data_IF_291228000064
#
_entry.id   IF_291228000064
#
_cell.length_a   1.000
_cell.length_b   1.000
_cell.length_c   1.000
_cell.angle_alpha   90.00
_cell.angle_beta   90.00
_cell.angle_gamma   90.00
#
_symmetry.space_group_name_H-M   'P 1'
#
loop_
_entity.id
_entity.type
_entity.pdbx_description
1 polymer ?
#
# COMPACT_ATOMS: atom_id res chain seq x y z
N UNK A 1 -17.08 -11.69 -20.14
CA UNK A 1 -17.07 -11.23 -19.20
C UNK A 1 -16.04 -10.44 -18.13
N UNK A 2 -15.53 -9.46 -17.86
CA UNK A 2 -13.92 -8.85 -17.55
C UNK A 2 -14.34 -8.74 -16.00
N UNK A 3 -14.15 -9.30 -15.09
CA UNK A 3 -14.03 -8.92 -13.74
C UNK A 3 -12.94 -7.84 -13.58
N UNK A 4 -13.49 -6.27 -13.78
CA UNK A 4 -12.56 -5.57 -13.29
C UNK A 4 -12.71 -5.34 -12.13
N UNK A 5 -11.56 -5.81 -11.56
CA UNK A 5 -10.73 -5.85 -10.03
C UNK A 5 -10.38 -4.66 -9.89
N UNK A 6 -11.12 -4.07 -8.83
CA UNK A 6 -10.57 -2.67 -8.41
C UNK A 6 -9.20 -2.49 -8.03
N UNK A 7 -8.76 -1.60 -8.60
CA UNK A 7 -7.11 -0.84 -7.95
C UNK A 7 -6.87 -1.12 -6.50
N UNK A 8 -5.86 -1.94 -6.48
CA UNK A 8 -5.24 -2.12 -5.03
C UNK A 8 -4.36 -0.66 -4.49
N UNK A 9 -5.68 0.40 -4.37
CA UNK A 9 -5.54 1.55 -3.61
C UNK A 9 -4.40 1.52 -2.60
N UNK A 10 -3.16 2.23 -2.15
CA UNK A 10 -2.24 2.24 -1.13
C UNK A 10 -1.27 3.47 -1.03
N UNK A 11 -1.86 4.46 -0.82
CA UNK A 11 -1.00 5.66 -0.21
C UNK A 11 -0.49 5.47 0.89
N UNK A 12 0.51 5.49 0.64
CA UNK A 12 1.77 5.14 2.69
C UNK A 12 1.99 6.62 2.53
N UNK A 13 1.81 7.52 3.65
CA UNK A 13 2.26 8.41 4.02
C UNK A 13 3.08 8.04 5.67
N UNK A 14 4.23 9.38 5.81
CA UNK A 14 5.36 8.58 6.64
C UNK A 14 6.27 9.45 7.38
N UNK A 15 6.21 9.82 8.85
CA UNK A 15 6.69 10.96 9.00
C UNK A 15 7.97 11.05 9.94
N UNK A 16 8.75 12.03 10.20
CA UNK A 16 10.18 11.78 11.04
C UNK A 16 9.89 12.77 12.01
N UNK A 17 9.99 12.38 13.31
CA UNK A 17 10.34 12.69 14.55
C UNK A 17 11.34 12.62 15.20
N UNK A 18 12.52 13.43 15.24
CA UNK A 18 13.11 14.54 16.46
C UNK A 18 13.54 15.46 15.92
N UNK A 19 12.99 16.52 16.21
CA UNK A 19 13.38 18.07 15.49
C UNK A 19 12.93 18.71 14.93
N UNK A 20 12.09 18.27 13.69
CA UNK A 20 11.65 19.29 12.91
C UNK A 20 10.33 18.08 11.72
N UNK A 21 9.05 18.66 12.10
CA UNK A 21 7.93 18.56 11.65
C UNK A 21 7.43 18.18 10.64
N UNK A 22 7.96 17.72 9.69
CA UNK A 22 7.63 17.66 7.70
C UNK A 22 7.65 15.77 7.51
N UNK A 23 6.28 16.15 7.01
CA UNK A 23 5.83 15.00 7.08
C UNK A 23 5.67 14.56 5.65
N UNK A 24 6.29 13.55 4.68
CA UNK A 24 6.52 13.21 3.53
C UNK A 24 5.38 12.47 2.87
N UNK A 25 4.67 12.49 1.69
CA UNK A 25 3.85 11.65 1.00
C UNK A 25 4.61 10.94 0.03
N UNK A 26 3.99 9.47 -0.11
CA UNK A 26 4.71 8.41 -0.99
C UNK A 26 3.11 7.89 -1.33
N UNK A 27 3.36 7.85 -2.82
CA UNK A 27 1.99 6.83 -3.56
C UNK A 27 3.18 5.61 -3.99
N UNK A 28 2.67 4.28 -3.39
CA UNK A 28 3.49 3.29 -4.15
C UNK A 28 2.13 2.20 -5.03
N UNK A 29 3.11 1.56 -5.96
CA UNK A 29 2.46 1.12 -6.49
C UNK A 29 3.23 0.32 -8.01
N UNK A 30 3.45 -0.28 -8.67
CA UNK A 30 4.23 -0.21 -9.50
C UNK A 30 3.05 -1.06 -11.00
N UNK A 31 3.53 -1.28 -12.31
CA UNK A 31 2.91 -1.89 -13.30
C UNK A 31 2.42 -3.01 -13.05
N UNK A 32 1.18 -3.02 -12.83
CA UNK A 32 0.39 -4.33 -12.49
C UNK A 32 -0.39 -4.38 -13.84
N UNK A 33 -0.89 -3.97 -14.71
CA UNK A 33 -1.89 -3.82 -15.67
C UNK A 33 -1.29 -3.57 -17.18
N UNK A 34 -1.51 -4.70 -18.24
CA UNK A 34 -0.90 -4.81 -19.69
C UNK A 34 -1.10 -3.50 -20.20
N UNK A 35 -2.54 -3.16 -19.98
CA UNK A 35 -3.57 -1.39 -20.41
C UNK A 35 -3.03 -0.12 -20.45
N UNK A 36 -2.19 -0.50 -18.79
CA UNK A 36 -1.54 0.51 -18.06
C UNK A 36 -0.34 1.38 -19.24
N UNK A 37 -0.04 0.77 -20.22
CA UNK A 37 0.63 1.32 -20.75
C UNK A 37 2.43 1.80 -20.01
N UNK A 38 2.94 2.62 -20.02
CA UNK A 38 3.72 2.93 -19.26
C UNK A 38 3.56 3.76 -17.86
N UNK A 39 2.41 3.49 -17.55
CA UNK A 39 2.52 3.99 -16.52
C UNK A 39 2.18 3.52 -14.90
N UNK A 40 2.66 3.84 -13.65
CA UNK A 40 2.69 2.88 -12.42
C UNK A 40 1.37 3.60 -11.80
N UNK A 41 0.82 2.19 -11.38
CA UNK A 41 -0.25 2.71 -10.16
C UNK A 41 0.29 3.97 -9.30
N UNK A 42 1.08 4.29 -9.00
CA UNK A 42 1.81 5.05 -7.60
C UNK A 42 1.69 6.56 -9.13
N UNK A 43 2.29 6.35 -10.30
CA UNK A 43 2.54 7.55 -10.84
C UNK A 43 1.24 8.07 -11.17
N UNK A 44 0.08 7.29 -11.21
CA UNK A 44 -1.13 7.74 -11.15
C UNK A 44 -1.28 8.88 -10.72
N UNK A 45 -1.98 8.38 -9.41
CA UNK A 45 -2.30 8.65 -7.85
C UNK A 45 -1.14 10.86 -8.10
N UNK A 46 -0.09 10.48 -8.02
CA UNK A 46 0.83 11.51 -8.16
C UNK A 46 0.44 12.64 -9.12
N UNK A 47 0.24 11.97 -10.40
CA UNK A 47 -0.46 13.13 -11.27
C UNK A 47 -1.83 13.74 -10.93
N UNK A 48 -2.66 12.60 -10.38
CA UNK A 48 -4.39 13.12 -10.00
C UNK A 48 -4.50 13.83 -8.94
N UNK A 49 -3.32 14.04 -7.89
CA UNK A 49 -2.78 14.71 -6.78
C UNK A 49 -2.60 15.90 -7.06
N UNK A 50 -1.74 16.08 -7.97
CA UNK A 50 -0.68 17.40 -8.83
C UNK A 50 -2.00 17.92 -9.31
N UNK A 51 -2.96 17.45 -10.41
CA UNK A 51 -3.90 17.77 -10.64
C UNK A 51 -5.13 18.85 -10.05
N UNK A 52 -5.14 17.92 -9.13
CA UNK A 52 -6.31 18.61 -7.85
C UNK A 52 -5.71 19.64 -7.00
N UNK A 53 -4.62 20.04 -7.42
CA UNK A 53 -3.45 20.65 -6.59
C UNK A 53 -3.47 20.76 -4.64
N UNK A 54 -3.59 18.82 -5.23
CA UNK A 54 -3.93 18.88 -3.64
C UNK A 54 -2.91 18.75 -2.56
N UNK A 55 -1.22 19.05 -2.72
CA UNK A 55 -0.16 19.13 -2.24
C UNK A 55 0.00 20.85 -2.22
N UNK A 56 -0.20 21.68 -2.82
CA UNK A 56 -0.38 23.06 -2.20
C UNK A 56 -1.56 23.13 -1.45
N UNK A 57 -2.72 22.42 -1.03
CA UNK A 57 -4.00 22.27 -0.20
C UNK A 57 -3.76 22.24 1.07
N UNK A 58 -2.80 21.42 0.90
CA UNK A 58 -2.28 20.76 2.15
C UNK A 58 -1.62 20.85 2.79
N UNK A 59 -0.93 22.40 2.31
CA UNK A 59 0.37 22.81 2.93
C UNK A 59 1.56 22.35 2.84
N UNK A 60 1.71 20.81 2.34
CA UNK A 60 2.58 19.35 2.59
C UNK A 60 3.90 20.42 1.85
N UNK A 61 4.13 21.78 1.49
CA UNK A 61 5.46 22.60 0.68
C UNK A 61 5.64 21.85 -0.82
N UNK A 62 6.63 22.50 -1.14
CA UNK A 62 7.20 22.21 -2.56
C UNK A 62 7.88 20.64 -3.00
N UNK A 63 7.71 19.96 -2.19
CA UNK A 63 8.82 18.80 -1.97
C UNK A 63 8.57 17.77 -0.57
N UNK A 64 7.58 17.28 -0.75
CA UNK A 64 7.28 16.61 0.29
C UNK A 64 6.68 15.24 -0.25
N UNK A 65 6.43 14.83 -1.44
CA UNK A 65 6.37 14.01 -2.07
C UNK A 65 6.61 13.23 -3.10
N UNK A 66 6.92 11.80 -3.17
CA UNK A 66 7.40 10.93 -3.91
C UNK A 66 6.62 9.58 -4.30
N UNK A 67 7.31 8.75 -5.55
CA UNK A 67 6.59 8.09 -5.99
C UNK A 67 7.01 6.39 -5.61
N UNK A 68 7.19 5.52 -5.39
CA UNK A 68 7.36 4.13 -5.07
C UNK A 68 6.62 3.10 -6.36
N UNK A 69 7.33 3.01 -7.46
CA UNK A 69 7.27 2.39 -8.36
C UNK A 69 7.11 1.17 -9.22
N UNK A 70 7.64 -0.18 -7.91
CA UNK A 70 7.60 -1.31 -7.87
C UNK A 70 7.17 -2.18 -7.01
N UNK A 71 6.43 -1.55 -6.42
CA UNK A 71 5.28 -2.90 -5.45
C UNK A 71 4.65 -3.41 -6.74
N UNK A 72 3.70 -4.50 -6.21
CA UNK A 72 3.30 -5.41 -6.94
C UNK A 72 2.46 -6.14 -6.11
N UNK A 73 2.17 -6.17 -4.64
CA UNK A 73 1.25 -6.65 -3.82
C UNK A 73 0.99 -5.39 -2.31
N UNK A 74 0.52 -5.63 -1.75
CA UNK A 74 0.30 -4.90 -0.24
C UNK A 74 1.68 -4.79 0.63
N UNK A 75 2.08 -6.14 0.59
CA UNK A 75 3.14 -6.47 1.26
C UNK A 75 4.32 -6.11 0.63
N UNK A 76 4.67 -5.84 -0.81
CA UNK A 76 5.71 -4.83 -1.57
C UNK A 76 5.40 -3.53 -1.37
N UNK A 77 4.28 -3.06 -1.13
CA UNK A 77 3.78 -1.95 -1.06
C UNK A 77 4.28 -1.40 0.34
N UNK A 78 3.99 -2.10 1.47
CA UNK A 78 4.40 -0.99 2.92
C UNK A 78 5.99 -1.50 2.87
N UNK A 79 6.56 -2.68 2.38
CA UNK A 79 8.24 -2.38 2.39
C UNK A 79 8.76 -1.71 1.39
N UNK A 80 8.82 -1.07 0.55
CA UNK A 80 9.64 -0.48 -0.67
C UNK A 80 9.01 0.75 -0.50
N UNK A 81 7.99 1.07 0.37
CA UNK A 81 7.41 2.30 0.61
C UNK A 81 8.10 2.91 1.73
N UNK A 82 8.73 2.31 2.55
CA UNK A 82 9.94 2.28 3.38
C UNK A 82 11.25 2.33 3.12
N UNK A 83 11.81 2.10 2.45
CA UNK A 83 12.87 1.62 1.22
C UNK A 83 13.04 2.67 0.29
N UNK A 84 12.15 3.48 -0.16
CA UNK A 84 12.47 4.58 -0.91
C UNK A 84 11.88 5.70 -0.14
N UNK A 85 11.27 5.63 1.31
CA UNK A 85 11.52 6.74 1.99
C UNK A 85 12.90 7.19 2.85
N UNK A 86 13.66 6.51 2.84
CA UNK A 86 15.35 6.46 3.01
C UNK A 86 15.81 6.42 2.20
N UNK A 87 15.60 6.36 0.60
CA UNK A 87 16.63 6.68 -0.80
C UNK A 87 15.96 8.14 -0.35
N UNK A 88 14.63 8.96 -0.46
CA UNK A 88 14.43 10.24 -0.69
C UNK A 88 14.70 11.18 0.53
N UNK A 89 14.59 10.36 1.76
CA UNK A 89 14.91 11.40 3.06
C UNK A 89 16.41 11.60 3.52
N UNK A 90 17.05 10.00 3.41
CA UNK A 90 18.58 10.17 4.24
C UNK A 90 18.35 9.07 5.30
N UNK A 91 16.68 8.61 5.39
CA UNK A 91 16.65 8.18 7.44
C UNK A 91 15.45 7.28 6.75
N UNK A 92 14.66 6.42 7.50
CA UNK A 92 13.78 5.21 7.94
C UNK A 92 12.77 6.34 9.06
N UNK A 93 11.88 5.73 8.59
CA UNK A 93 10.73 6.68 9.34
C UNK A 93 10.58 6.42 10.50
N UNK A 94 9.67 7.55 11.27
CA UNK A 94 9.39 7.18 13.00
C UNK A 94 8.38 7.21 12.89
N UNK A 95 7.43 7.33 12.29
CA UNK A 95 5.40 7.01 11.92
C UNK A 95 5.59 6.36 10.77
N UNK A 96 4.53 5.67 10.62
CA UNK A 96 3.85 5.20 9.30
C UNK A 96 2.48 5.57 9.29
N UNK A 97 1.91 6.36 8.53
CA UNK A 97 0.22 6.35 8.11
C UNK A 97 -0.06 6.07 6.89
N UNK A 98 -0.53 4.63 6.39
CA UNK A 98 -1.38 3.68 5.43
C UNK A 98 -2.45 4.50 5.06
N UNK A 99 -2.85 5.27 4.26
CA UNK A 99 -4.08 5.34 3.55
C UNK A 99 -4.86 5.26 2.40
N UNK A 100 -5.45 4.10 2.56
CA UNK A 100 -5.87 3.43 1.59
C UNK A 100 -7.50 2.62 1.82
N UNK A 101 -7.76 1.53 1.39
CA UNK A 101 -9.31 1.08 1.34
C UNK A 101 -9.15 0.32 2.54
N UNK A 102 -10.53 1.21 3.08
CA UNK A 102 -10.73 0.30 4.30
C UNK A 102 -10.66 -1.21 4.87
N UNK A 103 -11.37 -2.07 4.21
CA UNK A 103 -11.31 -3.01 3.67
C UNK A 103 -9.69 -3.82 4.20
N UNK A 104 -8.86 -3.41 3.89
CA UNK A 104 -7.59 -4.06 3.94
C UNK A 104 -6.58 -3.37 4.95
N UNK A 105 -7.33 -2.76 6.13
CA UNK A 105 -6.93 -1.99 7.38
C UNK A 105 -6.66 -3.60 8.12
N UNK A 106 -7.46 -4.27 8.46
CA UNK A 106 -6.75 -5.72 9.20
C UNK A 106 -5.84 -6.43 8.94
N UNK A 107 -5.17 -6.51 7.38
CA UNK A 107 -4.36 -7.35 6.95
C UNK A 107 -2.65 -6.60 7.09
N UNK A 108 -3.19 -5.13 7.00
CA UNK A 108 -1.69 -4.21 7.16
C UNK A 108 -1.63 -4.00 8.94
N UNK A 109 -2.44 -4.15 9.33
CA UNK A 109 -2.61 -4.04 11.44
C UNK A 109 -1.62 -5.42 11.89
N UNK A 110 -2.55 -6.15 11.60
CA UNK A 110 -2.12 -7.82 11.94
C UNK A 110 -0.70 -8.42 11.51
N UNK A 111 -1.11 -8.25 9.83
CA UNK A 111 0.23 -9.25 9.13
C UNK A 111 1.29 -8.63 8.56
N UNK A 112 1.09 -6.85 7.91
CA UNK A 112 2.32 -6.50 7.50
C UNK A 112 3.09 -5.89 8.38
N UNK A 113 2.59 -5.51 9.28
CA UNK A 113 3.14 -4.17 10.19
C UNK A 113 4.05 -5.30 11.07
N UNK A 114 3.23 -6.50 11.44
CA UNK A 114 3.66 -7.78 12.09
C UNK A 114 5.13 -8.12 11.52
N UNK A 115 4.95 -8.18 10.27
CA UNK A 115 6.02 -9.07 9.95
C UNK A 115 7.28 -8.15 9.44
N UNK A 116 7.21 -6.66 9.22
CA UNK A 116 8.17 -5.95 9.46
C UNK A 116 8.89 -5.60 10.76
N UNK A 117 8.17 -6.31 12.01
CA UNK A 117 8.05 -5.82 13.25
C UNK A 117 8.10 -4.38 13.32
N UNK A 118 7.45 -3.23 13.11
CA UNK A 118 7.29 -2.02 12.96
C UNK A 118 6.21 -2.43 14.31
N UNK A 119 6.72 -1.47 15.27
CA UNK A 119 5.91 -0.78 16.67
C UNK A 119 4.51 -0.23 16.17
N UNK A 120 3.88 -0.95 17.39
CA UNK A 120 2.33 -0.24 17.13
C UNK A 120 1.57 1.31 17.19
N UNK A 121 2.42 1.29 18.21
CA UNK A 121 2.11 2.91 18.74
C UNK A 121 2.93 3.72 17.25
N UNK A 122 3.79 3.25 16.35
CA UNK A 122 4.02 4.00 15.24
C UNK A 122 3.79 3.79 14.12
N UNK A 123 2.58 3.12 14.09
CA UNK A 123 2.04 2.59 13.03
C UNK A 123 0.31 2.77 12.57
N UNK A 124 -0.07 3.75 12.04
CA UNK A 124 -1.60 3.86 11.88
C UNK A 124 -2.48 3.29 10.13
N UNK A 125 -3.34 3.15 10.32
CA UNK A 125 -3.82 2.94 8.72
C UNK A 125 -5.45 3.39 8.94
N UNK A 126 -5.51 4.57 7.87
CA UNK A 126 -6.73 5.24 7.18
C UNK A 126 -7.18 4.59 6.35
N UNK A 127 -8.54 4.32 6.90
CA UNK A 127 -9.36 3.63 5.51
C UNK A 127 -10.40 4.61 4.93
N UNK A 128 -10.21 4.68 3.74
CA UNK A 128 -11.28 5.25 2.94
C UNK A 128 -11.95 4.37 2.44
N UNK A 129 -13.39 4.49 2.77
CA UNK A 129 -14.41 3.77 2.68
C UNK A 129 -15.06 4.19 0.84
N UNK A 130 -14.47 2.95 0.07
CA UNK A 130 -14.49 3.12 -1.61
C UNK A 130 -16.34 3.71 -1.65
N UNK A 131 -17.00 3.50 -0.80
CA UNK A 131 -18.02 4.49 -1.37
C UNK A 131 -18.60 5.07 0.23
N UNK A 132 -18.57 6.47 0.01
CA UNK A 132 -18.89 7.20 1.08
C UNK A 132 -20.87 7.31 0.98
N UNK A 133 -21.34 6.43 1.01
CA UNK A 133 -22.81 5.91 1.05
C UNK A 133 -23.68 7.01 1.97
N UNK A 134 -22.84 7.47 3.25
CA UNK A 134 -23.27 8.45 4.01
C UNK A 134 -23.48 10.27 3.39
N UNK A 135 -22.48 10.27 3.07
CA UNK A 135 -22.63 11.59 2.11
C UNK A 135 -23.18 11.71 0.82
N UNK A 136 -23.35 10.87 0.38
CA UNK A 136 -24.73 10.33 -0.37
C UNK A 136 -26.48 10.14 -0.04
N UNK A 137 -26.25 9.85 1.27
CA UNK A 137 -27.80 9.73 1.90
C UNK A 137 -28.03 11.48 2.57
N UNK A 138 -27.42 12.52 2.76
CA UNK A 138 -27.57 13.58 3.45
C UNK A 138 -28.14 14.58 1.90
N UNK A 139 -27.32 14.17 0.74
CA UNK A 139 -28.02 15.13 -0.54
C UNK A 139 -28.96 14.67 -1.26
N UNK A 140 -30.06 15.12 -0.72
CA UNK A 140 -31.61 14.70 -1.26
C UNK A 140 -31.38 14.35 -2.87
N UNK A 141 -31.03 13.45 -3.67
CA UNK A 141 -31.19 12.89 -5.10
C UNK A 141 -31.39 11.31 -4.66
N UNK A 142 -32.41 11.23 -5.19
CA UNK A 142 -33.29 9.76 -5.23
C UNK A 142 -32.39 9.04 -6.35
N UNK A 143 -31.44 8.16 -5.44
CA UNK A 143 -30.90 7.31 -5.95
C UNK A 143 -31.92 5.53 -6.26
N UNK A 144 -31.77 5.10 -7.39
CA UNK A 144 -32.89 3.81 -7.41
C UNK A 144 -32.57 2.86 -6.58
N UNK A 145 -33.54 1.99 -6.37
CA UNK A 145 -33.54 0.81 -5.53
C UNK A 145 -32.40 -0.19 -5.92
N UNK A 146 -32.28 -0.09 -7.39
CA UNK A 146 -31.24 -1.00 -8.23
C UNK A 146 -30.05 -0.16 -8.09
N UNK A 147 -29.28 0.96 -7.98
CA UNK A 147 -27.93 1.29 -7.81
C UNK A 147 -27.49 1.24 -6.21
N UNK A 148 -28.26 1.30 -5.18
CA UNK A 148 -28.13 0.95 -3.95
C UNK A 148 -28.15 -0.55 -3.86
N UNK A 149 -28.65 -1.43 -4.33
CA UNK A 149 -28.46 -2.86 -4.66
C UNK A 149 -27.03 -3.37 -5.28
N UNK A 150 -26.41 -2.70 -6.37
CA UNK A 150 -25.17 -2.96 -7.10
C UNK A 150 -24.15 -2.67 -5.73
N UNK A 151 -23.76 -1.15 -5.59
CA UNK A 151 -22.73 -0.69 -4.54
C UNK A 151 -23.07 -1.62 -3.73
N UNK A 152 -23.65 -2.49 -3.03
CA UNK A 152 -23.76 -3.49 -2.01
C UNK A 152 -23.65 -4.63 -2.16
N UNK A 153 -23.37 -4.86 -3.56
CA UNK A 153 -22.87 -6.22 -4.41
C UNK A 153 -21.48 -5.90 -4.83
N UNK A 154 -20.64 -5.09 -5.23
CA UNK A 154 -19.54 -4.46 -5.33
C UNK A 154 -18.55 -4.18 -3.98
N UNK A 155 -19.14 -3.70 -2.79
CA UNK A 155 -19.09 -3.67 -1.48
C UNK A 155 -18.80 -5.19 -0.79
N UNK A 156 -19.52 -6.36 -1.16
CA UNK A 156 -19.16 -7.45 -0.16
C UNK A 156 -18.24 -8.12 -0.94
N UNK A 157 -18.33 -7.93 -2.80
CA UNK A 157 -17.30 -8.47 -3.56
C UNK A 157 -15.91 -8.25 -3.49
N UNK A 158 -15.83 -7.04 -2.57
CA UNK A 158 -14.35 -6.67 -2.44
C UNK A 158 -13.91 -6.78 -0.57
N UNK A 159 -14.98 -7.29 0.37
CA UNK A 159 -14.88 -7.64 1.34
C UNK A 159 -14.38 -9.44 1.45
N UNK A 160 -15.24 -9.82 0.39
CA UNK A 160 -14.93 -11.34 -0.13
C UNK A 160 -13.20 -11.72 -0.15
N UNK A 161 -13.09 -10.80 -1.47
CA UNK A 161 -11.63 -10.31 -2.62
C UNK A 161 -10.53 -10.53 -1.20
N UNK A 162 -10.80 -9.34 -0.58
CA UNK A 162 -9.78 -9.17 0.74
C UNK A 162 -9.39 -10.28 2.25
N UNK A 163 -11.30 -11.23 2.35
CA UNK A 163 -10.62 -11.76 3.19
C UNK A 163 -9.59 -13.43 2.62
N UNK A 164 -10.31 -13.79 1.35
CA UNK A 164 -9.21 -14.52 0.46
C UNK A 164 -7.44 -13.98 0.97
N UNK A 165 -7.33 -13.26 0.49
CA UNK A 165 -5.98 -12.20 0.57
C UNK A 165 -5.45 -12.07 1.83
N UNK A 166 -5.95 -12.19 2.66
CA UNK A 166 -5.75 -11.70 4.43
C UNK A 166 -5.42 -13.38 4.67
N UNK A 167 -5.93 -14.59 4.32
CA UNK A 167 -5.97 -16.16 4.37
C UNK A 167 -4.88 -16.37 3.76
N UNK A 168 -4.33 -16.12 2.48
CA UNK A 168 -3.10 -16.14 1.93
C UNK A 168 -1.82 -15.79 2.55
N UNK A 169 -2.29 -14.47 3.30
CA UNK A 169 -0.59 -13.76 3.92
C UNK A 169 -0.84 -14.53 5.48
N UNK A 170 -1.67 -15.06 5.72
CA UNK A 170 -1.99 -15.22 6.95
C UNK A 170 -0.99 -16.89 7.29
N UNK A 171 -0.50 -17.30 6.06
CA UNK A 171 0.02 -18.59 6.08
C UNK A 171 1.52 -18.43 5.18
N UNK A 172 1.61 -17.44 4.17
CA UNK A 172 2.76 -16.44 3.72
C UNK A 172 2.66 -14.95 4.48
N UNK A 173 3.34 -14.75 5.68
CA UNK A 173 3.45 -13.56 6.12
C UNK A 173 4.16 -12.70 5.18
N UNK A 174 5.53 -13.04 4.04
CA UNK A 174 6.22 -12.35 3.23
C UNK A 174 6.19 -12.17 1.73
N UNK A 175 4.74 -13.35 1.47
CA UNK A 175 4.23 -13.64 -0.16
C UNK A 175 5.27 -14.24 -0.67
N UNK A 176 6.17 -14.80 -0.23
CA UNK A 176 7.55 -15.99 -0.71
C UNK A 176 7.18 -16.79 -1.60
N UNK A 177 5.38 -17.78 -0.66
CA UNK A 177 5.15 -18.93 -1.21
C UNK A 177 3.82 -19.04 -2.58
N UNK A 178 4.37 -20.33 -2.94
CA UNK A 178 3.57 -20.66 -4.29
C UNK A 178 2.47 -19.91 -4.78
N UNK A 179 1.44 -19.37 -4.16
CA UNK A 179 0.23 -18.59 -4.72
C UNK A 179 0.81 -17.15 -5.03
N UNK A 180 0.93 -15.97 -3.93
CA UNK A 180 1.46 -15.23 -4.06
C UNK A 180 2.64 -14.81 -4.62
N UNK A 181 3.80 -15.96 -4.32
CA UNK A 181 4.30 -15.51 -5.08
C UNK A 181 4.10 -15.35 -6.86
N UNK A 182 3.46 -16.55 -7.56
CA UNK A 182 3.17 -16.65 -8.57
C UNK A 182 2.39 -15.70 -9.00
N UNK A 183 1.49 -14.76 -8.04
CA UNK A 183 0.65 -13.59 -8.73
C UNK A 183 1.57 -12.32 -8.30
N UNK A 184 2.47 -12.54 -8.14
CA UNK A 184 3.59 -11.21 -8.33
C UNK A 184 4.17 -11.58 -9.12
N UNK A 185 5.10 -12.25 -9.82
CA UNK A 185 5.43 -13.13 -10.75
C UNK A 185 4.32 -12.54 -12.08
N UNK A 186 3.20 -13.18 -12.23
CA UNK A 186 2.45 -12.60 -13.02
C UNK A 186 1.84 -11.32 -13.53
N UNK A 187 1.75 -10.62 -12.12
CA UNK A 187 1.83 -8.77 -12.35
C UNK A 187 2.30 -8.03 -12.99
N UNK A 188 4.08 -9.14 -12.91
CA UNK A 188 5.66 -7.71 -13.16
C UNK A 188 5.79 -8.56 -14.91
N UNK A 189 4.49 -8.24 -15.26
CA UNK A 189 4.21 -7.86 -17.06
C UNK A 189 5.62 -7.23 -17.63
N UNK A 190 6.30 -6.03 -17.24
CA UNK A 190 6.69 -5.39 -17.63
C UNK A 190 8.62 -5.94 -17.34
N UNK A 191 8.71 -6.93 -16.30
CA UNK A 191 10.22 -6.82 -16.02
C UNK A 191 10.54 -6.02 -15.41
N UNK A 192 9.89 -5.56 -14.64
CA UNK A 192 11.19 -4.34 -13.67
C UNK A 192 11.41 -4.89 -12.00
N UNK A 193 12.53 -4.28 -11.62
CA UNK A 193 12.97 -4.95 -10.49
C UNK A 193 13.61 -3.44 -9.63
N UNK A 194 13.40 -3.79 -8.59
CA UNK A 194 13.27 -2.66 -7.99
C UNK A 194 15.20 -2.73 -7.22
N UNK A 195 15.52 -1.57 -6.61
CA UNK A 195 17.00 -1.28 -6.18
C UNK A 195 17.19 -1.29 -4.68
N UNK A 196 16.06 -1.55 -3.83
CA UNK A 196 16.17 -1.74 -2.84
C UNK A 196 16.92 -2.85 -1.82
N UNK A 197 17.66 -3.39 -2.62
CA UNK A 197 19.00 -3.95 -1.84
C UNK A 197 20.00 -3.73 -2.17
N UNK A 198 20.44 -2.72 -2.74
CA UNK A 198 21.22 -2.05 -3.20
C UNK A 198 21.31 -1.16 -2.34
N UNK A 199 20.36 -0.28 -2.05
CA UNK A 199 20.19 1.19 -1.50
C UNK A 199 19.91 1.21 -0.49
N UNK A 200 19.58 -0.01 0.24
CA UNK A 200 18.78 -0.28 1.48
C UNK A 200 19.45 -1.35 2.04
N UNK A 201 20.80 -1.02 2.71
CA UNK A 201 21.62 -2.38 3.08
C UNK A 201 21.24 -2.81 4.15
N UNK A 202 20.61 -2.21 5.42
CA UNK A 202 20.08 -2.04 6.57
C UNK A 202 19.22 -3.33 6.77
N UNK A 203 18.59 -3.13 5.39
CA UNK A 203 16.79 -3.59 5.85
C UNK A 203 16.96 -4.79 4.74
N UNK A 204 18.17 -5.07 4.08
CA UNK A 204 18.39 -5.95 2.81
C UNK A 204 17.69 -7.60 3.33
N UNK A 205 18.37 -8.09 4.81
CA UNK A 205 17.60 -9.03 5.06
C UNK A 205 16.61 -9.38 5.12
N UNK A 206 15.80 -8.34 5.54
CA UNK A 206 14.22 -8.59 5.46
C UNK A 206 13.55 -8.18 4.14
N UNK A 207 14.20 -7.73 3.37
CA UNK A 207 13.90 -7.93 2.26
C UNK A 207 13.87 -8.98 0.97
N UNK A 208 15.00 -10.04 1.39
CA UNK A 208 15.25 -11.12 0.90
C UNK A 208 14.37 -12.09 1.75
N UNK A 209 13.77 -11.88 3.23
CA UNK A 209 13.51 -13.31 4.39
C UNK A 209 12.41 -13.40 3.59
N UNK A 210 12.12 -14.97 3.76
CA UNK A 210 11.41 -15.86 3.03
C UNK A 210 11.38 -17.31 4.24
N UNK A 211 11.07 -17.37 5.34
CA UNK A 211 10.81 -18.20 6.29
C UNK A 211 10.46 -19.49 5.09
N UNK A 212 10.68 -21.22 5.28
CA UNK A 212 10.17 -22.16 4.66
C UNK A 212 9.10 -22.54 4.97
N UNK A 213 8.52 -22.06 6.67
CA UNK A 213 6.68 -21.95 7.11
C UNK A 213 6.16 -20.94 6.73
N UNK A 214 6.67 -20.19 5.97
CA UNK A 214 6.34 -18.56 5.43
C UNK A 214 5.68 -17.80 6.76
N UNK A 215 5.74 -18.36 7.86
CA UNK A 215 5.21 -17.02 8.98
C UNK A 215 6.17 -16.96 10.32
N UNK A 216 7.53 -17.61 10.47
CA UNK A 216 8.61 -16.97 10.88
C UNK A 216 8.79 -15.48 10.87
N UNK A 217 8.72 -14.93 12.06
CA UNK A 217 9.34 -13.18 11.88
C UNK A 217 10.45 -13.45 11.80
N UNK A 218 11.06 -12.69 11.05
CA UNK A 218 12.32 -11.84 11.05
C UNK A 218 13.02 -11.81 11.39
N UNK A 219 14.27 -12.24 12.23
CA UNK A 219 14.94 -12.05 13.77
C UNK A 219 15.99 -10.65 13.41
N UNK A 220 16.36 -10.90 12.42
CA UNK A 220 17.91 -10.36 12.69
C UNK A 220 17.21 -8.72 12.74
N UNK A 221 18.42 -7.76 13.02
CA UNK A 221 18.28 -5.98 13.56
C UNK A 221 17.64 -5.30 12.41
N UNK A 222 16.68 -4.53 12.97
CA UNK A 222 15.77 -3.28 12.01
C UNK A 222 16.19 -2.03 12.42
N UNK A 223 16.27 -1.04 11.37
CA UNK A 223 16.46 0.04 12.32
C UNK A 223 15.74 1.03 13.07
N UNK A 224 14.50 0.14 12.60
CA UNK A 224 12.88 0.75 13.44
C UNK A 224 13.01 -0.13 14.91
N UNK A 225 13.57 -1.30 15.10
CA UNK A 225 13.19 -2.14 16.16
C UNK A 225 13.88 -2.70 17.15
#
# INVERSE_FOLDING_TARGET
MDSRTLPSQTSTQLDRRVHQSHSNSLYSGGQTRHQANQSTEAGSYSRLANQLGLHDQLSLGPLQTTTEDFALDSWTNLIYSVARFKEYTGDYPTQITVVGHSVKSKRFNELHRKAMRWPQERFEYIGLDPINLNRFTTTSTSFSSQETIDLKEIESSMILGEKKVYLEFERDLYGCNLSLMEKRKKRNGFRRFHPYLTSNPEIRGLLNWCPINGIDEYTGSLPWA
#
